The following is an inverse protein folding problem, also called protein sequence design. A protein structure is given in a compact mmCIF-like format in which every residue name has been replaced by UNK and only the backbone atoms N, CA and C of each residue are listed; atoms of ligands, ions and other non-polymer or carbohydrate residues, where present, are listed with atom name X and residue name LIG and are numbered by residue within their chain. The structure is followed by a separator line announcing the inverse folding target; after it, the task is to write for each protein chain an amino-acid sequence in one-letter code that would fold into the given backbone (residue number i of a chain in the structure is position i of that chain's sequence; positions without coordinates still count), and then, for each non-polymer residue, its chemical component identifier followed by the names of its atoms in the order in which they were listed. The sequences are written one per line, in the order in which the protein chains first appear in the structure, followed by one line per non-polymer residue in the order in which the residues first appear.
data_IF_837189973993
#
_entry.id   IF_837189973993
#
_cell.length_a   1.000
_cell.length_b   1.000
_cell.length_c   1.000
_cell.angle_alpha   90.00
_cell.angle_beta   90.00
_cell.angle_gamma   90.00
#
_symmetry.space_group_name_H-M   'P 1'
#
loop_
_entity.id
_entity.type
_entity.pdbx_description
1 polymer ?
#
# COMPACT_ATOMS: atom_id res chain seq x y z
N UNK A 1 19.27 -47.32 -12.07
CA UNK A 1 18.39 -46.52 -10.66
C UNK A 1 18.81 -45.47 -9.85
N UNK A 2 19.76 -45.64 -9.52
CA UNK A 2 20.39 -44.43 -8.32
C UNK A 2 20.56 -43.07 -9.08
N UNK A 3 20.93 -43.14 -10.67
CA UNK A 3 20.95 -41.78 -11.46
C UNK A 3 19.57 -41.35 -10.96
N UNK A 4 18.52 -42.18 -11.75
CA UNK A 4 17.21 -41.67 -11.81
C UNK A 4 16.85 -41.05 -10.72
N UNK A 5 17.07 -41.97 -9.07
CA UNK A 5 17.01 -40.96 -8.26
C UNK A 5 17.59 -40.05 -7.91
N UNK A 6 18.83 -39.51 -8.28
CA UNK A 6 19.45 -38.18 -8.29
C UNK A 6 18.77 -37.25 -9.07
N UNK A 7 18.39 -37.65 -10.16
CA UNK A 7 17.61 -36.59 -11.10
C UNK A 7 16.25 -36.21 -10.26
N UNK A 8 15.66 -37.18 -9.90
CA UNK A 8 13.77 -37.01 -8.96
C UNK A 8 14.63 -36.46 -7.71
N UNK A 9 15.18 -36.08 -6.77
CA UNK A 9 16.37 -35.50 -5.85
C UNK A 9 16.19 -33.78 -6.52
N UNK A 10 16.74 -34.09 -7.40
CA UNK A 10 17.46 -32.39 -8.05
C UNK A 10 15.72 -31.80 -8.66
N UNK A 11 14.97 -32.39 -9.22
CA UNK A 11 14.08 -32.30 -9.72
C UNK A 11 13.24 -31.85 -8.62
N UNK A 12 12.93 -31.97 -7.49
CA UNK A 12 12.10 -31.99 -6.30
C UNK A 12 12.97 -31.07 -5.49
N UNK A 13 14.27 -30.55 -5.65
CA UNK A 13 15.04 -29.46 -4.76
C UNK A 13 14.74 -27.87 -5.39
N UNK A 14 14.04 -28.09 -6.97
CA UNK A 14 14.24 -26.55 -7.41
C UNK A 14 12.51 -26.42 -7.73
N UNK A 15 11.80 -26.80 -7.09
CA UNK A 15 10.28 -27.31 -7.25
C UNK A 15 9.91 -26.06 -5.66
N UNK A 16 10.90 -25.77 -5.18
CA UNK A 16 10.16 -24.75 -4.13
C UNK A 16 11.02 -23.41 -3.34
N UNK A 17 11.00 -22.85 -4.95
CA UNK A 17 11.55 -21.36 -5.08
C UNK A 17 9.76 -20.57 -4.37
N UNK A 18 9.98 -20.48 -3.28
CA UNK A 18 9.00 -19.44 -3.07
C UNK A 18 9.16 -18.28 -2.98
N UNK A 19 8.83 -17.91 -4.45
CA UNK A 19 9.05 -16.18 -4.45
C UNK A 19 8.27 -15.67 -2.88
N UNK A 20 9.32 -14.61 -2.74
CA UNK A 20 8.72 -13.55 -1.63
C UNK A 20 8.63 -12.34 -2.10
N UNK A 21 7.19 -11.98 -2.63
CA UNK A 21 7.00 -10.71 -3.38
C UNK A 21 7.07 -9.21 -2.64
N UNK A 22 7.05 -9.01 -1.68
CA UNK A 22 7.45 -8.12 -0.57
C UNK A 22 8.96 -8.10 -0.43
N UNK A 23 9.70 -6.81 -0.68
CA UNK A 23 11.06 -6.32 0.06
C UNK A 23 10.58 -4.92 1.30
N UNK A 24 9.91 -5.80 2.42
CA UNK A 24 9.53 -4.62 3.55
C UNK A 24 11.00 -4.30 4.67
N UNK A 25 11.14 -3.51 4.66
CA UNK A 25 11.55 -3.06 6.66
C UNK A 25 10.45 -2.13 7.05
N UNK A 26 10.71 -3.65 8.38
CA UNK A 26 9.85 -3.52 9.07
C UNK A 26 10.73 -2.27 10.79
N UNK A 27 10.14 -1.63 10.87
CA UNK A 27 10.69 -0.70 12.14
C UNK A 27 9.66 -0.78 13.67
N UNK A 28 10.09 -1.66 14.73
CA UNK A 28 9.19 -0.84 15.63
C UNK A 28 9.71 -0.25 16.59
N UNK A 29 8.97 1.23 16.87
CA UNK A 29 9.78 2.13 17.67
C UNK A 29 8.69 2.22 18.76
N UNK A 30 9.28 2.26 20.37
CA UNK A 30 8.52 2.17 21.76
C UNK A 30 9.20 3.00 22.78
N UNK A 31 9.26 4.29 22.38
CA UNK A 31 10.05 5.13 22.95
C UNK A 31 9.25 5.88 23.55
N UNK A 32 7.90 5.93 23.79
CA UNK A 32 6.95 6.48 24.69
C UNK A 32 6.33 5.10 25.54
N UNK A 33 6.86 3.97 25.56
CA UNK A 33 6.28 2.87 26.63
C UNK A 33 7.59 2.70 27.62
N UNK A 34 7.03 3.08 28.70
CA UNK A 34 8.28 2.88 30.19
C UNK A 34 8.12 1.37 29.86
N UNK A 35 9.35 0.62 30.67
CA UNK A 35 9.56 -0.41 31.03
C UNK A 35 10.87 -0.91 31.27
N UNK A 36 11.51 -1.95 31.61
CA UNK A 36 12.33 -2.90 31.36
C UNK A 36 12.63 -3.51 30.28
N UNK A 37 11.40 -4.16 29.99
CA UNK A 37 11.11 -5.44 28.87
C UNK A 37 11.16 -4.79 27.27
N UNK A 38 12.56 -4.57 26.84
CA UNK A 38 12.28 -3.92 25.63
C UNK A 38 12.66 -5.14 24.71
N UNK A 39 12.84 -6.26 25.31
CA UNK A 39 12.94 -7.74 24.30
C UNK A 39 11.36 -7.77 23.80
N UNK A 40 10.21 -7.59 24.25
CA UNK A 40 9.25 -7.60 23.47
C UNK A 40 8.68 -7.28 22.32
N UNK A 41 9.70 -6.03 22.09
CA UNK A 41 9.36 -5.38 20.91
C UNK A 41 10.53 -5.86 20.03
N UNK A 42 11.72 -6.23 20.03
CA UNK A 42 12.87 -7.21 19.20
C UNK A 42 11.84 -8.29 18.56
N UNK A 43 11.66 -8.54 19.73
CA UNK A 43 10.95 -9.91 19.23
C UNK A 43 9.64 -9.60 17.88
N UNK A 44 8.71 -8.43 18.33
CA UNK A 44 7.90 -8.09 18.05
C UNK A 44 8.49 -7.93 16.30
N UNK A 45 9.09 -6.87 16.61
CA UNK A 45 9.88 -6.63 14.88
C UNK A 45 10.52 -8.01 14.02
N UNK A 46 11.24 -8.96 14.78
CA UNK A 46 11.09 -10.45 14.33
C UNK A 46 10.40 -10.95 13.35
N UNK A 47 9.30 -11.26 14.23
CA UNK A 47 8.08 -11.82 14.16
C UNK A 47 7.03 -11.31 12.92
N UNK A 48 7.05 -9.83 12.88
CA UNK A 48 6.55 -8.85 11.54
C UNK A 48 7.21 -9.05 10.52
N UNK A 49 8.68 -9.01 10.25
CA UNK A 49 9.56 -9.37 9.40
C UNK A 49 9.63 -10.35 8.80
N UNK A 50 9.17 -11.75 9.71
CA UNK A 50 9.28 -12.58 9.28
C UNK A 50 8.24 -12.56 8.45
N UNK A 51 7.03 -12.44 9.23
CA UNK A 51 5.58 -12.81 8.44
C UNK A 51 5.47 -11.76 7.27
N UNK A 52 5.77 -10.92 7.14
CA UNK A 52 5.39 -10.10 5.80
C UNK A 52 6.38 -10.60 4.84
N UNK A 53 7.74 -10.41 4.92
CA UNK A 53 8.86 -10.89 4.04
C UNK A 53 8.75 -12.43 3.91
N UNK A 54 8.60 -13.73 4.82
CA UNK A 54 8.84 -14.90 4.39
C UNK A 54 7.73 -15.69 3.82
N UNK A 55 6.51 -15.04 3.32
CA UNK A 55 5.11 -15.16 3.09
C UNK A 55 4.88 -15.08 2.01
N UNK A 56 4.61 -15.99 0.99
CA UNK A 56 3.93 -15.52 -0.13
C UNK A 56 2.57 -15.00 -0.01
N UNK A 57 2.51 -14.10 -0.67
CA UNK A 57 0.72 -13.09 -1.05
C UNK A 57 0.00 -13.41 -2.41
N UNK A 58 0.72 -13.70 -3.42
CA UNK A 58 0.50 -14.20 -4.74
C UNK A 58 0.70 -15.64 -4.74
N UNK A 59 0.29 -16.26 -5.80
CA UNK A 59 0.83 -17.07 -6.18
C UNK A 59 2.04 -17.36 -7.94
N UNK A 60 1.90 -16.10 -7.78
CA UNK A 60 3.21 -15.20 -9.26
C UNK A 60 4.74 -15.43 -8.46
N UNK A 61 5.92 -15.73 -9.31
CA UNK A 61 7.25 -15.82 -9.48
C UNK A 61 8.05 -14.37 -9.67
N UNK A 62 8.54 -13.69 -8.30
CA UNK A 62 9.17 -12.68 -8.98
C UNK A 62 10.12 -13.07 -8.97
N UNK A 63 11.07 -11.98 -9.64
CA UNK A 63 12.00 -11.85 -9.68
C UNK A 63 12.91 -10.36 -8.32
N UNK A 64 13.95 -10.78 -8.02
CA UNK A 64 14.48 -9.86 -6.78
C UNK A 64 14.54 -8.47 -7.42
N UNK A 65 14.35 -8.19 -8.69
CA UNK A 65 14.27 -6.58 -9.00
C UNK A 65 12.71 -6.19 -8.93
N UNK A 66 11.87 -7.12 -9.10
CA UNK A 66 10.57 -7.18 -9.36
C UNK A 66 9.77 -6.78 -7.80
N UNK A 67 10.62 -7.32 -6.81
CA UNK A 67 10.44 -6.74 -5.46
C UNK A 67 9.25 -5.93 -4.89
N UNK A 68 8.33 -5.76 -4.45
CA UNK A 68 7.52 -4.18 -4.08
C UNK A 68 8.26 -3.95 -2.79
N UNK A 69 8.86 -2.93 -3.18
CA UNK A 69 9.80 -2.00 -2.10
C UNK A 69 8.67 -1.70 -0.92
N UNK A 70 8.55 -1.47 0.00
CA UNK A 70 7.75 -1.14 1.15
C UNK A 70 8.31 -1.07 2.35
N UNK A 71 7.96 -0.02 3.59
CA UNK A 71 8.34 0.12 4.56
C UNK A 71 7.19 0.37 6.03
N UNK A 72 7.48 -0.61 6.71
CA UNK A 72 6.33 -0.50 8.33
C UNK A 72 7.09 0.45 9.40
N UNK A 73 6.38 1.24 9.99
CA UNK A 73 7.23 1.74 11.10
C UNK A 73 5.83 1.97 11.95
N UNK A 74 6.05 0.65 13.02
CA UNK A 74 4.69 0.78 14.11
C UNK A 74 5.47 1.63 15.44
N UNK A 75 5.00 2.73 15.97
CA UNK A 75 4.93 3.41 17.03
C UNK A 75 4.24 3.23 18.11
N UNK A 76 4.46 2.53 18.90
CA UNK A 76 3.77 2.11 20.17
C UNK A 76 3.98 3.42 21.24
N UNK A 77 2.52 3.48 21.45
CA UNK A 77 2.41 4.52 22.66
C UNK A 77 2.23 4.21 23.46
N UNK A 78 1.16 3.16 23.54
CA UNK A 78 1.08 2.84 25.19
C UNK A 78 0.93 1.06 25.09
N UNK A 79 0.85 0.88 26.50
CA UNK A 79 0.97 -0.38 26.95
C UNK A 79 0.06 -0.54 27.82
N UNK A 80 -1.69 -1.12 27.01
CA UNK A 80 -2.29 -2.00 28.16
C UNK A 80 -2.43 -2.60 29.30
N UNK A 81 -1.21 -3.61 29.14
CA UNK A 81 -1.46 -4.85 29.37
C UNK A 81 -0.12 -5.71 29.06
N UNK A 82 0.75 -6.69 29.80
CA UNK A 82 1.67 -7.15 29.56
C UNK A 82 1.51 -7.83 27.88
N UNK A 83 0.79 -8.08 27.13
CA UNK A 83 0.63 -8.66 26.12
C UNK A 83 -0.21 -7.24 24.64
N UNK A 84 -0.76 -6.40 25.37
CA UNK A 84 -1.86 -5.44 24.14
C UNK A 84 -0.97 -4.23 24.06
N UNK A 85 -0.80 -3.36 23.06
CA UNK A 85 -0.34 -2.18 22.91
C UNK A 85 -1.45 -1.65 21.75
N UNK A 86 -0.89 0.08 21.70
CA UNK A 86 -1.59 1.04 21.33
C UNK A 86 -0.38 1.65 20.19
N UNK A 87 -1.13 2.53 19.44
CA UNK A 87 -0.06 3.56 18.54
C UNK A 87 -0.55 3.65 17.72
N UNK A 88 0.47 3.91 16.58
CA UNK A 88 0.24 4.63 15.03
C UNK A 88 1.24 3.39 14.14
N UNK A 89 0.84 3.26 13.04
CA UNK A 89 1.22 2.30 11.77
C UNK A 89 1.59 3.38 10.44
N UNK A 90 2.88 3.84 10.39
CA UNK A 90 3.03 4.42 8.90
C UNK A 90 3.05 3.61 7.42
N UNK A 91 2.49 3.27 6.92
CA UNK A 91 2.93 2.37 5.94
C UNK A 91 3.45 2.73 4.38
N UNK A 92 4.57 2.66 3.51
CA UNK A 92 4.80 3.16 2.50
C UNK A 92 4.97 2.45 1.43
N UNK A 93 4.73 2.31 0.49
CA UNK A 93 4.64 1.39 -0.39
C UNK A 93 5.53 1.77 -2.24
N UNK A 94 6.43 1.67 -2.84
CA UNK A 94 7.00 2.19 -3.90
C UNK A 94 7.01 1.00 -4.97
N UNK A 95 7.56 1.46 -6.03
CA UNK A 95 7.60 0.84 -7.42
C UNK A 95 8.50 1.57 -8.42
N UNK A 96 9.29 0.91 -8.99
CA UNK A 96 9.88 1.10 -10.21
C UNK A 96 8.85 1.92 -11.36
N UNK A 97 9.95 2.84 -11.90
CA UNK A 97 9.26 3.37 -13.22
C UNK A 97 10.08 2.51 -13.79
N UNK A 98 9.34 1.63 -14.89
CA UNK A 98 10.47 1.32 -16.34
C UNK A 98 11.28 2.16 -16.89
N UNK A 99 12.21 1.03 -17.19
CA UNK A 99 13.86 1.52 -17.67
C UNK A 99 14.46 3.17 -16.99
N UNK A 100 13.73 3.27 -15.98
CA UNK A 100 14.25 4.59 -14.94
C UNK A 100 15.31 4.09 -13.71
N UNK A 101 15.81 4.82 -13.42
CA UNK A 101 15.93 4.76 -11.58
C UNK A 101 15.41 5.69 -10.99
N UNK A 102 14.11 6.03 -11.01
CA UNK A 102 12.89 6.44 -10.62
C UNK A 102 12.39 5.78 -9.98
N UNK A 103 11.97 5.78 -8.50
CA UNK A 103 10.76 5.09 -7.74
C UNK A 103 9.81 5.92 -8.03
N UNK A 104 8.43 5.66 -7.69
CA UNK A 104 7.15 6.14 -7.42
C UNK A 104 6.64 5.87 -6.87
N UNK A 105 5.60 6.38 -5.48
CA UNK A 105 5.31 5.94 -4.64
C UNK A 105 3.66 5.71 -4.87
N UNK A 106 3.37 4.04 -4.26
CA UNK A 106 1.87 3.84 -4.58
C UNK A 106 0.76 4.24 -3.36
N UNK A 107 1.37 3.98 -2.11
CA UNK A 107 1.02 4.06 -1.07
C UNK A 107 2.23 4.88 -0.12
N UNK A 108 0.84 5.71 0.70
CA UNK A 108 1.96 6.64 2.05
C UNK A 108 0.94 7.02 3.27
N UNK A 109 0.51 6.08 3.66
CA UNK A 109 -0.39 6.17 4.81
C UNK A 109 -0.30 6.16 6.38
N UNK A 110 -0.67 6.74 6.74
CA UNK A 110 -0.54 7.31 8.37
C UNK A 110 -1.76 6.29 9.38
N UNK A 111 -2.38 4.92 9.34
CA UNK A 111 -2.69 4.13 10.48
C UNK A 111 -2.44 5.20 11.59
N UNK A 112 -3.93 5.63 12.18
CA UNK A 112 -3.72 6.29 13.79
C UNK A 112 -4.49 5.32 15.03
N UNK A 113 -5.16 4.39 14.56
CA UNK A 113 -5.62 3.63 15.31
C UNK A 113 -5.09 2.17 15.50
N UNK A 114 -4.01 1.55 15.54
CA UNK A 114 -3.75 0.32 15.43
C UNK A 114 -3.79 -0.19 17.17
N UNK A 115 -4.30 -1.29 17.16
CA UNK A 115 -4.41 -1.63 18.90
C UNK A 115 -4.62 -3.20 18.72
N UNK A 116 -3.77 -3.52 18.95
CA UNK A 116 -2.88 -5.27 18.63
C UNK A 116 -2.57 -6.03 20.12
N UNK A 117 -2.75 -7.59 20.47
CA UNK A 117 -2.04 -8.46 21.28
C UNK A 117 -0.83 -8.78 20.41
N UNK A 118 0.30 -9.08 21.74
CA UNK A 118 1.50 -9.56 21.09
C UNK A 118 2.22 -10.16 22.14
N UNK A 119 2.28 -11.55 22.36
CA UNK A 119 3.25 -11.79 23.51
C UNK A 119 4.68 -12.38 23.00
N UNK A 120 5.67 -12.20 23.87
CA UNK A 120 6.98 -12.33 23.30
C UNK A 120 7.18 -13.85 22.86
N UNK A 121 7.91 -14.01 21.74
CA UNK A 121 8.18 -15.15 21.05
C UNK A 121 6.88 -15.30 20.22
N UNK A 122 5.60 -14.78 20.13
CA UNK A 122 4.63 -15.41 19.49
C UNK A 122 4.60 -15.15 18.07
N UNK A 123 4.61 -16.67 17.60
CA UNK A 123 4.77 -16.58 15.85
C UNK A 123 3.37 -16.51 15.41
N UNK A 124 3.61 -15.39 14.39
CA UNK A 124 2.38 -14.92 13.57
C UNK A 124 2.12 -16.11 12.24
N UNK A 125 0.89 -16.47 12.89
CA UNK A 125 0.34 -17.25 11.55
C UNK A 125 -1.04 -16.47 11.12
N UNK A 126 -1.32 -17.02 9.51
CA UNK A 126 -2.61 -16.04 8.93
C UNK A 126 -2.79 -17.37 8.17
N UNK A 127 -4.04 -17.71 7.92
CA UNK A 127 -4.85 -18.55 7.57
C UNK A 127 -6.38 -17.82 6.68
N UNK A 128 -6.99 -17.89 5.15
CA UNK A 128 -7.76 -17.30 4.73
C UNK A 128 -9.06 -18.03 5.12
N UNK A 129 -9.03 -19.36 6.09
CA UNK A 129 -9.84 -19.84 6.55
C UNK A 129 -10.41 -19.18 8.35
N UNK A 130 -9.88 -18.93 8.87
CA UNK A 130 -9.94 -18.58 10.61
C UNK A 130 -9.69 -17.06 10.40
N UNK A 131 -10.42 -16.58 11.27
CA UNK A 131 -10.66 -15.26 12.32
C UNK A 131 -8.60 -15.26 12.55
N UNK A 132 -8.22 -13.87 12.07
CA UNK A 132 -6.78 -13.53 12.16
C UNK A 132 -7.10 -13.24 13.53
N UNK A 133 -5.96 -13.08 14.36
CA UNK A 133 -5.42 -12.22 15.47
C UNK A 133 -5.34 -10.59 15.00
N UNK A 134 -5.44 -10.06 16.17
CA UNK A 134 -5.51 -8.49 15.96
C UNK A 134 -4.14 -8.07 14.89
N UNK A 135 -2.93 -8.29 15.51
CA UNK A 135 -2.06 -7.92 14.58
C UNK A 135 -1.90 -8.46 13.19
N UNK A 136 -1.95 -9.84 13.05
CA UNK A 136 -1.77 -10.43 12.10
C UNK A 136 -3.15 -9.98 11.04
N UNK A 137 -4.08 -9.71 11.43
CA UNK A 137 -5.09 -9.09 10.51
C UNK A 137 -4.63 -7.58 10.41
N UNK A 138 -4.27 -6.72 10.93
CA UNK A 138 -3.24 -5.68 10.69
C UNK A 138 -2.33 -5.86 9.60
N UNK A 139 -1.40 -6.85 9.34
CA UNK A 139 -0.44 -7.43 9.07
C UNK A 139 -0.64 -7.41 7.31
N UNK A 140 -1.54 -8.59 7.35
CA UNK A 140 -2.61 -9.28 6.28
C UNK A 140 -3.50 -8.15 5.50
N UNK A 141 -3.99 -7.38 6.11
CA UNK A 141 -4.76 -6.18 5.47
C UNK A 141 -3.60 -5.32 5.12
N UNK A 142 -2.99 -4.80 5.30
CA UNK A 142 -1.93 -3.70 4.02
C UNK A 142 -1.34 -4.75 3.44
N UNK A 143 -0.88 -5.79 4.07
CA UNK A 143 0.24 -6.31 2.53
C UNK A 143 -0.81 -6.86 1.35
N UNK A 144 -2.33 -6.97 1.84
CA UNK A 144 -3.11 -7.05 0.75
C UNK A 144 -3.19 -5.99 0.02
N UNK A 145 -3.14 -4.81 0.49
CA UNK A 145 -3.34 -3.58 -0.22
C UNK A 145 -1.81 -3.38 -0.91
N UNK A 146 -0.68 -3.30 -0.52
CA UNK A 146 0.42 -3.16 -1.31
C UNK A 146 -0.18 -3.86 -2.42
N UNK A 147 0.41 -5.04 -2.07
CA UNK A 147 0.41 -5.78 -3.46
C UNK A 147 -1.00 -5.98 -4.26
N UNK A 148 -2.06 -5.52 -4.09
CA UNK A 148 -3.46 -5.03 -5.08
C UNK A 148 -2.90 -3.63 -5.56
N UNK A 149 -2.29 -2.71 -5.14
CA UNK A 149 -2.15 -0.89 -5.71
C UNK A 149 -0.82 -1.56 -6.66
N UNK A 150 0.04 -2.25 -6.34
CA UNK A 150 1.23 -2.74 -7.37
C UNK A 150 0.25 -3.12 -8.81
N UNK A 151 -0.12 -3.95 -8.71
CA UNK A 151 -0.73 -4.53 -9.97
C UNK A 151 -2.29 -3.98 -10.44
N UNK A 152 -2.71 -2.95 -9.80
CA UNK A 152 -3.58 -2.04 -10.63
C UNK A 152 -2.67 -0.99 -11.11
N UNK A 153 -1.49 -0.54 -10.88
CA UNK A 153 -0.32 0.11 -11.81
C UNK A 153 0.26 -0.33 -12.64
N UNK A 154 0.15 -1.63 -12.88
CA UNK A 154 0.75 -2.44 -13.94
C UNK A 154 -0.47 -2.71 -15.39
N UNK A 155 -1.96 -3.23 -14.56
CA UNK A 155 -3.30 -3.91 -15.35
C UNK A 155 -4.03 -3.10 -14.76
N UNK A 156 -5.02 -2.84 -15.39
CA UNK A 156 -6.46 -2.05 -15.14
C UNK A 156 -6.79 -3.14 -14.24
N UNK A 157 -7.58 -2.66 -12.79
CA UNK A 157 -8.50 -3.57 -11.62
C UNK A 157 -7.41 -4.98 -11.55
N UNK A 158 -6.16 -4.95 -12.08
CA UNK A 158 -5.25 -6.06 -11.63
C UNK A 158 -5.16 -6.46 -10.49
N UNK A 159 -5.26 -5.31 -9.47
CA UNK A 159 -4.92 -5.92 -8.10
C UNK A 159 -6.27 -6.51 -7.17
N UNK A 160 -7.91 -6.75 -7.91
CA UNK A 160 -8.86 -7.13 -7.37
C UNK A 160 -9.01 -8.12 -6.91
N UNK A 161 -8.15 -9.04 -6.74
CA UNK A 161 -8.00 -10.62 -6.19
C UNK A 161 -7.62 -10.08 -4.69
N UNK A 162 -6.54 -9.15 -4.43
CA UNK A 162 -5.91 -9.08 -3.21
C UNK A 162 -7.26 -8.16 -2.22
N UNK A 163 -7.55 -7.02 -3.00
CA UNK A 163 -8.53 -6.46 -2.43
C UNK A 163 -9.49 -6.97 -1.67
N UNK A 164 -10.12 -7.94 -2.76
CA UNK A 164 -10.82 -8.82 -2.22
C UNK A 164 -11.07 -9.56 -0.95
N UNK A 165 -9.35 -10.30 -0.65
CA UNK A 165 -8.51 -10.58 0.39
C UNK A 165 -8.74 -9.37 1.61
N UNK A 166 -8.31 -8.31 1.45
CA UNK A 166 -8.13 -7.12 1.95
C UNK A 166 -9.70 -7.19 2.94
N UNK A 167 -10.54 -6.70 1.69
CA UNK A 167 -12.40 -7.10 2.10
C UNK A 167 -12.78 -8.34 3.19
N UNK A 168 -12.34 -9.36 3.13
CA UNK A 168 -12.60 -10.73 3.57
C UNK A 168 -11.92 -10.43 5.18
N UNK A 169 -10.74 -10.07 5.56
CA UNK A 169 -10.03 -9.30 6.75
C UNK A 169 -10.87 -8.72 7.40
N UNK A 170 -11.35 -7.16 6.81
CA UNK A 170 -12.53 -6.42 7.47
C UNK A 170 -13.50 -6.95 7.69
N UNK A 171 -14.48 -7.84 6.99
CA UNK A 171 -15.34 -8.84 7.27
C UNK A 171 -15.80 -9.49 8.58
N UNK A 172 -14.18 -10.30 8.38
CA UNK A 172 -14.21 -10.93 9.76
C UNK A 172 -13.61 -10.32 11.50
N UNK A 173 -13.20 -9.21 10.89
CA UNK A 173 -13.07 -8.44 12.26
C UNK A 173 -13.65 -7.22 12.70
N UNK A 174 -15.07 -7.56 11.53
CA UNK A 174 -16.57 -6.86 12.25
C UNK A 174 -16.63 -6.95 13.69
N UNK A 175 -16.52 -7.98 14.32
CA UNK A 175 -17.02 -8.15 15.70
C UNK A 175 -15.73 -7.94 16.73
N UNK A 176 -14.88 -7.58 16.43
CA UNK A 176 -13.43 -7.19 17.07
C UNK A 176 -13.66 -6.54 17.74
N UNK A 177 -13.13 -6.59 19.16
CA UNK A 177 -12.94 -4.68 20.22
C UNK A 177 -11.89 -4.11 19.65
N UNK A 178 -11.47 -4.20 18.63
CA UNK A 178 -10.26 -3.72 18.15
C UNK A 178 -10.55 -2.28 17.02
N UNK A 179 -10.69 -1.00 17.54
CA UNK A 179 -11.02 0.10 16.62
C UNK A 179 -10.21 -0.19 15.01
N UNK A 180 -11.11 0.65 14.15
CA UNK A 180 -10.81 0.99 12.94
C UNK A 180 -11.26 -0.22 11.78
N UNK A 181 -11.77 -1.13 12.17
CA UNK A 181 -12.45 -2.29 11.05
C UNK A 181 -13.81 -2.21 10.88
N UNK A 182 -14.53 -1.16 11.47
CA UNK A 182 -16.03 -0.66 11.41
C UNK A 182 -16.88 0.68 10.96
N UNK A 183 -17.81 0.84 10.37
CA UNK A 183 -17.64 2.12 9.28
C UNK A 183 -18.24 3.53 10.23
N UNK A 184 -18.54 3.21 11.67
CA UNK A 184 -18.65 3.86 12.21
C UNK A 184 -17.86 4.54 13.54
N UNK A 185 -16.56 3.97 13.14
CA UNK A 185 -15.63 4.18 14.07
C UNK A 185 -14.64 5.63 13.51
N UNK A 186 -14.46 5.87 12.44
CA UNK A 186 -14.10 7.22 11.91
C UNK A 186 -14.42 7.33 10.36
N UNK A 187 -14.38 8.06 9.48
CA UNK A 187 -14.09 8.27 8.09
C UNK A 187 -12.98 7.93 7.37
N UNK A 188 -11.78 7.41 8.10
CA UNK A 188 -10.53 7.07 7.72
C UNK A 188 -9.84 6.43 8.21
N UNK A 189 -10.24 5.62 7.75
CA UNK A 189 -10.02 3.51 8.37
C UNK A 189 -10.12 2.69 7.48
N UNK A 190 -9.26 1.18 8.07
CA UNK A 190 -9.47 0.49 6.83
C UNK A 190 -10.54 -0.16 6.18
N UNK A 191 -11.44 -0.18 7.01
CA UNK A 191 -13.23 -0.19 6.42
C UNK A 191 -13.65 0.78 5.31
N UNK A 192 -13.29 1.98 5.28
CA UNK A 192 -13.14 2.77 4.53
C UNK A 192 -12.53 2.89 3.12
N UNK A 193 -11.00 2.43 3.81
CA UNK A 193 -9.85 2.46 2.39
C UNK A 193 -10.50 1.07 1.53
N UNK A 194 -10.87 -0.10 2.42
CA UNK A 194 -10.89 -0.86 0.80
C UNK A 194 -12.56 -1.23 0.39
N UNK A 195 -13.72 -0.22 1.11
CA UNK A 195 -14.67 -0.03 0.68
C UNK A 195 -14.35 1.01 -0.84
N UNK A 196 -13.83 1.85 -0.42
CA UNK A 196 -13.60 3.14 -1.46
C UNK A 196 -13.13 2.46 -2.71
N UNK A 197 -12.15 1.35 -2.50
CA UNK A 197 -10.82 0.83 -3.16
C UNK A 197 -12.14 0.40 -4.13
N UNK A 198 -12.82 -0.80 -3.69
CA UNK A 198 -13.86 -1.92 -4.08
C UNK A 198 -14.82 -1.15 -4.73
N UNK A 199 -15.39 -0.12 -4.27
CA UNK A 199 -16.97 0.65 -4.88
C UNK A 199 -16.70 1.12 -6.23
N UNK A 200 -17.17 0.67 -6.71
CA UNK A 200 -17.70 1.04 -8.43
C UNK A 200 -17.71 2.42 -8.65
N UNK A 201 -18.24 3.37 -7.46
CA UNK A 201 -18.36 5.04 -7.85
C UNK A 201 -16.80 5.54 -7.86
N UNK A 202 -15.71 4.79 -7.32
CA UNK A 202 -14.67 5.21 -7.20
C UNK A 202 -13.79 4.11 -8.06
N UNK A 203 -14.17 3.28 -9.24
CA UNK A 203 -13.79 3.11 -9.89
C UNK A 203 -12.65 3.65 -11.18
N UNK A 204 -12.98 5.27 -11.13
CA UNK A 204 -12.08 6.16 -11.99
C UNK A 204 -11.15 6.22 -11.75
N UNK A 205 -10.53 5.80 -10.05
CA UNK A 205 -9.61 6.50 -9.25
C UNK A 205 -8.59 5.07 -9.49
N UNK A 206 -9.13 3.74 -9.79
CA UNK A 206 -8.47 2.86 -9.79
C UNK A 206 -7.91 2.53 -11.37
N UNK A 207 -8.76 2.98 -12.61
CA UNK A 207 -8.18 3.34 -13.51
C UNK A 207 -7.26 4.56 -14.02
N UNK A 208 -7.52 5.69 -12.72
CA UNK A 208 -6.06 6.85 -13.06
C UNK A 208 -4.97 5.79 -12.39
N UNK A 209 -4.87 5.34 -11.56
CA UNK A 209 -3.70 4.07 -11.19
C UNK A 209 -3.01 3.79 -12.20
N UNK A 210 -3.78 2.87 -12.96
CA UNK A 210 -3.40 2.00 -13.98
C UNK A 210 -2.85 3.23 -15.16
N UNK A 211 -3.47 4.33 -15.75
CA UNK A 211 -3.10 4.89 -16.52
C UNK A 211 -1.75 6.03 -16.35
N UNK A 212 -1.90 6.40 -15.49
CA UNK A 212 -1.03 7.55 -14.50
C UNK A 212 0.70 6.71 -14.85
N UNK A 213 0.53 5.42 -13.84
CA UNK A 213 1.64 4.78 -13.93
C UNK A 213 2.20 4.07 -15.25
N UNK A 214 1.24 3.38 -15.80
CA UNK A 214 1.50 2.30 -17.16
C UNK A 214 1.40 3.02 -18.07
N UNK A 215 0.74 4.02 -18.57
CA UNK A 215 0.62 4.54 -19.62
C UNK A 215 1.00 5.82 -19.95
N UNK A 216 1.56 6.49 -18.56
CA UNK A 216 2.05 7.83 -18.16
C UNK A 216 3.59 7.63 -17.83
N UNK A 217 3.91 7.91 -16.77
CA UNK A 217 4.95 7.36 -15.82
C UNK A 217 6.13 6.23 -16.59
N UNK A 218 5.42 5.12 -16.75
CA UNK A 218 6.65 4.40 -17.60
C UNK A 218 6.40 4.18 -19.33
N UNK A 219 6.05 5.58 -19.68
CA UNK A 219 5.76 5.77 -21.00
C UNK A 219 7.16 6.64 -21.05
N UNK A 220 7.31 7.60 -19.92
CA UNK A 220 8.29 8.62 -20.27
C UNK A 220 9.55 8.39 -20.58
N UNK A 221 10.27 7.25 -20.21
CA UNK A 221 11.41 6.72 -20.98
C UNK A 221 11.41 7.42 -22.30
N UNK A 222 10.77 6.90 -23.15
CA UNK A 222 10.43 6.51 -24.37
C UNK A 222 9.93 8.10 -24.73
N UNK A 223 8.85 8.67 -24.39
CA UNK A 223 7.97 9.28 -24.78
C UNK A 223 7.71 10.02 -24.18
N UNK A 224 8.37 11.35 -23.17
CA UNK A 224 8.30 12.06 -22.12
C UNK A 224 6.87 13.15 -22.20
N UNK A 225 6.58 13.55 -23.48
CA UNK A 225 5.46 14.38 -23.72
C UNK A 225 4.13 13.54 -23.73
N UNK A 226 4.29 12.61 -24.17
CA UNK A 226 3.13 12.05 -24.45
C UNK A 226 2.84 10.71 -23.06
N UNK A 227 3.60 10.73 -22.07
CA UNK A 227 3.21 9.91 -20.98
C UNK A 227 3.14 11.58 -19.96
N UNK A 228 3.63 12.06 -19.77
CA UNK A 228 3.33 13.60 -19.10
C UNK A 228 1.37 13.81 -19.65
N UNK A 229 0.92 13.86 -20.66
CA UNK A 229 -0.17 14.16 -21.19
C UNK A 229 -0.89 12.87 -20.87
N UNK A 230 -0.84 12.10 -21.15
CA UNK A 230 -1.47 11.08 -20.34
C UNK A 230 -1.53 10.80 -19.12
N UNK A 231 -0.48 11.33 -18.21
CA UNK A 231 -1.01 12.13 -16.63
C UNK A 231 -1.82 12.61 -16.92
N UNK A 232 -1.63 13.88 -17.60
CA UNK A 232 -2.82 15.14 -17.19
C UNK A 232 -4.52 15.03 -18.01
N UNK A 233 -4.42 13.95 -18.71
CA UNK A 233 -5.60 13.27 -18.91
C UNK A 233 -6.24 11.97 -17.90
N UNK A 234 -5.51 11.22 -17.01
CA UNK A 234 -5.93 10.71 -15.87
C UNK A 234 -6.17 11.37 -14.61
N UNK A 235 -6.20 12.80 -14.47
CA UNK A 235 -6.58 13.83 -13.38
C UNK A 235 -7.68 13.85 -13.94
N UNK A 236 -8.32 14.07 -14.91
CA UNK A 236 -9.66 13.81 -15.27
C UNK A 236 -10.66 13.07 -14.56
N UNK A 237 -9.97 11.80 -14.45
CA UNK A 237 -10.42 10.29 -14.03
C UNK A 237 -10.43 11.19 -12.52
N UNK A 238 -10.44 11.68 -11.83
CA UNK A 238 -9.99 11.93 -10.57
C UNK A 238 -10.88 13.00 -10.08
N UNK A 239 -10.98 13.68 -10.87
CA UNK A 239 -12.14 14.75 -10.76
C UNK A 239 -13.19 14.40 -11.24
N UNK A 240 -13.73 13.57 -12.13
CA UNK A 240 -14.86 12.45 -12.05
C UNK A 240 -15.03 12.26 -11.00
N UNK A 241 -14.69 11.06 -10.05
CA UNK A 241 -14.56 10.31 -8.68
C UNK A 241 -14.89 12.03 -7.87
N UNK A 242 -14.05 12.84 -8.01
CA UNK A 242 -14.36 14.13 -6.61
C UNK A 242 -15.50 14.44 -7.22
N UNK A 243 -15.76 14.58 -8.05
CA UNK A 243 -17.50 15.66 -8.51
C UNK A 243 -18.64 14.31 -7.79
N UNK A 244 -18.04 13.05 -8.41
CA UNK A 244 -19.68 11.87 -7.70
C UNK A 244 -19.60 11.98 -6.27
N UNK A 245 -18.27 12.32 -5.47
CA UNK A 245 -18.14 12.05 -3.68
C UNK A 245 -17.18 12.75 -3.46
N UNK A 246 -17.07 14.34 -3.33
CA UNK A 246 -15.99 15.13 -2.65
C UNK A 246 -15.84 14.46 -1.21
N UNK A 247 -14.53 14.64 -1.07
CA UNK A 247 -14.25 14.23 0.09
C UNK A 247 -13.37 12.49 0.20
N UNK A 248 -13.65 11.82 -0.04
CA UNK A 248 -13.41 10.01 -0.20
C UNK A 248 -11.94 10.50 0.04
N UNK A 249 -11.91 8.99 0.68
CA UNK A 249 -10.77 8.51 1.43
C UNK A 249 -9.70 8.23 0.21
N UNK A 250 -9.78 7.39 -0.88
CA UNK A 250 -9.46 7.50 -1.80
C UNK A 250 -8.82 8.41 -2.52
N UNK A 251 -9.28 9.65 -2.48
CA UNK A 251 -8.64 10.28 -3.29
C UNK A 251 -7.45 10.52 -2.61
N UNK A 252 -7.95 11.52 -1.28
CA UNK A 252 -6.94 11.66 -0.06
C UNK A 252 -5.72 10.63 0.05
N UNK A 253 -6.07 9.26 -0.27
CA UNK A 253 -4.83 8.82 -0.30
C UNK A 253 -3.59 8.64 -1.86
N UNK A 254 -4.67 9.10 -2.54
CA UNK A 254 -3.37 9.11 -4.29
C UNK A 254 -2.82 10.26 -3.87
N UNK A 255 -3.58 11.25 -3.23
CA UNK A 255 -2.51 12.87 -2.99
C UNK A 255 -1.70 12.48 -2.06
N UNK A 256 -2.10 12.02 -0.90
CA UNK A 256 -0.78 12.47 -0.05
C UNK A 256 0.35 11.07 -0.99
N UNK A 257 0.29 10.63 -1.75
CA UNK A 257 1.93 9.28 -2.24
C UNK A 257 1.74 10.61 -3.73
N UNK A 258 0.93 11.42 -4.32
CA UNK A 258 1.12 11.97 -5.34
C UNK A 258 1.57 13.40 -5.73
N UNK A 259 1.30 14.13 -4.65
CA UNK A 259 1.02 15.84 -5.14
C UNK A 259 2.48 16.39 -5.22
N UNK A 260 3.46 15.49 -4.81
CA UNK A 260 5.15 16.25 -4.99
C UNK A 260 4.99 15.88 -6.30
N UNK A 261 4.60 14.53 -6.17
CA UNK A 261 5.41 13.89 -8.09
C UNK A 261 4.75 14.66 -9.00
N UNK A 262 3.29 14.86 -8.73
CA UNK A 262 2.72 16.11 -9.48
C UNK A 262 3.31 17.09 -10.17
N UNK A 263 3.52 18.05 -8.86
CA UNK A 263 4.48 19.32 -9.02
C UNK A 263 5.85 19.24 -9.88
N UNK A 264 5.94 17.62 -9.64
CA UNK A 264 7.90 17.67 -10.57
C UNK A 264 7.32 17.79 -11.71
N UNK A 265 6.34 16.87 -12.29
CA UNK A 265 5.82 16.52 -13.50
C UNK A 265 5.72 17.75 -14.36
N UNK A 266 4.90 18.11 -13.94
CA UNK A 266 4.02 19.30 -14.53
C UNK A 266 5.11 20.64 -14.45
N UNK A 267 5.76 21.07 -13.48
CA UNK A 267 6.60 22.17 -13.75
C UNK A 267 7.76 22.38 -15.00
N UNK A 268 7.93 21.13 -15.60
CA UNK A 268 8.24 20.66 -16.70
C UNK A 268 7.68 21.00 -18.05
N UNK A 269 6.81 21.46 -17.55
CA UNK A 269 5.30 20.83 -18.87
C UNK A 269 5.14 22.21 -19.40
N UNK A 270 4.44 22.87 -20.83
CA UNK A 270 4.14 23.48 -21.57
C UNK A 270 3.22 24.22 -20.66
N UNK A 271 2.99 25.53 -21.11
CA UNK A 271 1.97 26.62 -20.15
C UNK A 271 1.10 26.41 -20.20
N UNK A 272 -0.04 25.43 -20.91
CA UNK A 272 -1.25 25.33 -21.24
C UNK A 272 -1.66 24.43 -20.32
N UNK A 273 -0.46 23.57 -20.20
CA UNK A 273 -0.91 21.76 -19.77
C UNK A 273 -0.27 22.80 -17.77
N UNK A 274 1.09 23.00 -17.81
CA UNK A 274 0.54 23.84 -16.66
C UNK A 274 -0.56 24.17 -15.71
N UNK A 275 -1.37 25.12 -16.60
CA UNK A 275 -2.64 25.78 -16.22
C UNK A 275 -3.78 24.69 -16.13
N UNK A 276 -3.71 23.93 -16.96
CA UNK A 276 -4.51 23.13 -16.54
C UNK A 276 -4.60 21.87 -16.03
N UNK A 277 -3.65 21.54 -15.71
CA UNK A 277 -3.17 20.61 -14.21
C UNK A 277 -3.32 21.21 -13.11
N UNK A 278 -2.68 22.75 -12.97
CA UNK A 278 -2.98 23.40 -11.95
C UNK A 278 -4.28 23.88 -11.85
N UNK A 279 -5.50 23.92 -12.58
CA UNK A 279 -6.92 24.22 -12.29
C UNK A 279 -7.76 22.83 -11.43
N UNK A 280 -6.79 21.41 -12.24
CA UNK A 280 -8.03 20.40 -11.88
C UNK A 280 -7.11 20.09 -10.54
N UNK A 281 -5.84 20.04 -10.22
CA UNK A 281 -5.41 19.57 -8.51
C UNK A 281 -6.44 20.61 -7.57
N UNK A 282 -6.21 21.81 -7.97
CA UNK A 282 -6.57 23.12 -6.83
C UNK A 282 -8.32 22.47 -6.59
N UNK A 283 -8.97 22.39 -7.64
CA UNK A 283 -10.58 21.81 -7.67
C UNK A 283 -10.95 20.40 -6.73
N UNK A 284 -9.90 19.98 -6.90
CA UNK A 284 -10.14 18.28 -6.40
C UNK A 284 -9.11 18.04 -5.22
N UNK A 285 -7.89 18.81 -5.23
CA UNK A 285 -7.26 18.48 -4.04
C UNK A 285 -6.79 19.66 -3.30
N UNK A 286 -7.22 20.51 -2.71
CA UNK A 286 -7.18 22.11 -1.96
C UNK A 286 -6.25 22.23 -0.71
N UNK A 287 -6.22 21.07 0.11
CA UNK A 287 -5.36 20.61 0.54
C UNK A 287 -3.76 20.83 0.61
N UNK A 288 -3.31 20.64 -0.56
CA UNK A 288 -2.27 20.73 -1.45
C UNK A 288 -2.23 22.10 -2.32
N UNK A 289 -2.77 22.92 -2.04
CA UNK A 289 -2.77 23.81 -3.20
C UNK A 289 -1.70 24.90 -2.92
N UNK A 290 -0.83 25.02 -1.99
CA UNK A 290 -0.05 25.82 -1.74
C UNK A 290 1.67 25.05 -2.07
N UNK A 291 1.58 23.55 -2.57
CA UNK A 291 2.73 22.77 -3.45
C UNK A 291 2.14 23.15 -4.66
N UNK A 292 1.05 22.79 -5.36
CA UNK A 292 0.35 22.97 -6.49
C UNK A 292 1.03 24.49 -7.39
N UNK A 293 0.78 25.61 -6.54
CA UNK A 293 1.35 27.23 -7.06
C UNK A 293 2.88 27.07 -8.16
N UNK A 294 3.67 26.04 -7.00
CA UNK A 294 4.62 25.80 -7.87
C UNK A 294 5.13 24.78 -9.06
N UNK A 295 3.63 24.80 -9.32
CA UNK A 295 3.62 24.42 -11.14
C UNK A 295 3.65 25.53 -12.31
N UNK A 296 3.23 27.01 -11.56
CA UNK A 296 2.79 27.86 -12.34
C UNK A 296 4.24 29.09 -12.18
N UNK A 297 5.02 28.41 -11.43
CA UNK A 297 6.37 28.87 -11.64
C UNK A 297 6.94 28.78 -12.80
#
# INVERSE_FOLDING_TARGET
MRKLLFLILVILSVANVKSQELQCNIQVVSQQIQGTNKQVFRTMQTAVYEFINNRSWTDHVYDQDEKIECNILINLTDQISSDEFKGTMQIQARRPVFNSSFNTVLLNFKDNDIHFKYAEYQALDYNESNTPTSLTALLAFYANIIVGLDYDSFALEGGTPYFTKAEAIVNKMQNAKYPGWKSFESKSNRYWLIENILNNSYRPVRECIYRYHRLGLDKMSDKLTDGRSEIAESLRLLQKAHRAKPGSFILQIFFDAKADELVKIFTESFNDEKKRAYNILSDIDPANLNKYKKILE
#
